data_IF_300667714292
#
_entry.id   IF_300667714292
#
_cell.length_a   1.000
_cell.length_b   1.000
_cell.length_c   1.000
_cell.angle_alpha   90.00
_cell.angle_beta   90.00
_cell.angle_gamma   90.00
#
_symmetry.space_group_name_H-M   'P 1'
#
loop_
_entity.id
_entity.type
_entity.pdbx_description
1 polymer ?
#
# COMPACT_ATOMS: atom_id res chain seq x y z
N UNK A 1 3.47 12.25 4.30
CA UNK A 1 4.47 11.12 3.84
C UNK A 1 4.29 10.95 2.55
N UNK A 2 5.09 10.64 1.53
CA UNK A 2 4.87 9.82 0.14
C UNK A 2 4.85 8.91 0.01
N UNK A 3 4.45 7.86 -0.65
CA UNK A 3 4.88 6.26 -0.73
C UNK A 3 4.61 6.08 -2.59
N UNK A 4 5.41 5.57 -3.13
CA UNK A 4 5.59 5.07 -4.31
C UNK A 4 5.52 3.75 -4.55
N UNK A 5 4.34 3.38 -5.50
CA UNK A 5 3.80 2.41 -6.21
C UNK A 5 5.19 1.82 -6.97
N UNK A 6 5.42 0.26 -6.13
CA UNK A 6 6.81 -0.29 -6.77
C UNK A 6 6.13 -2.01 -7.18
N UNK A 7 4.63 -2.42 -7.35
CA UNK A 7 4.00 -3.41 -7.96
C UNK A 7 2.97 -3.86 -7.47
N UNK A 8 2.48 -4.98 -7.71
CA UNK A 8 1.70 -5.73 -7.29
C UNK A 8 1.84 -7.12 -6.60
N UNK A 9 1.57 -7.54 -5.76
CA UNK A 9 1.14 -8.54 -5.01
C UNK A 9 0.80 -9.70 -5.28
N UNK A 10 1.06 -11.21 -4.69
CA UNK A 10 0.70 -12.38 -4.96
C UNK A 10 -0.77 -12.51 -4.66
N UNK A 11 -1.70 -11.32 -4.50
CA UNK A 11 -3.60 -11.07 -4.12
C UNK A 11 -3.74 -10.14 -5.13
N UNK A 12 -3.56 -9.42 -5.68
CA UNK A 12 -3.18 -8.31 -6.84
C UNK A 12 -3.48 -7.35 -6.86
N UNK A 13 -2.98 -7.02 -5.21
CA UNK A 13 -2.80 -5.63 -4.03
C UNK A 13 -2.37 -4.63 -4.73
N UNK A 14 -1.83 -3.25 -4.80
CA UNK A 14 -0.87 -2.42 -4.76
C UNK A 14 0.21 -2.25 -4.12
N UNK A 15 1.11 -2.29 -3.83
CA UNK A 15 2.19 -1.99 -3.35
C UNK A 15 2.70 -1.10 -3.41
N UNK A 16 2.83 -0.48 -2.24
CA UNK A 16 3.73 1.20 -2.03
C UNK A 16 5.00 1.25 -1.52
N UNK A 17 6.03 1.38 -1.74
CA UNK A 17 7.13 1.76 -0.88
C UNK A 17 6.84 3.25 -0.24
N UNK A 18 7.13 3.39 1.41
CA UNK A 18 7.15 5.14 2.34
C UNK A 18 8.25 5.39 2.07
N UNK A 19 9.25 6.54 2.40
CA UNK A 19 10.15 7.44 2.25
C UNK A 19 11.10 6.53 3.18
N UNK A 20 10.53 5.93 4.29
CA UNK A 20 11.15 5.35 5.39
C UNK A 20 11.41 3.88 5.16
N UNK A 21 11.73 3.33 4.21
CA UNK A 21 11.25 1.92 3.25
C UNK A 21 10.10 1.07 4.05
N UNK A 22 9.18 1.48 4.60
CA UNK A 22 8.07 0.76 5.02
C UNK A 22 7.31 0.50 3.49
N UNK A 23 7.09 -0.84 3.54
CA UNK A 23 6.33 -1.43 2.51
C UNK A 23 4.60 -1.35 2.73
N UNK A 24 3.78 -0.41 2.19
CA UNK A 24 2.08 -0.64 2.59
C UNK A 24 1.16 -1.12 1.51
N UNK A 25 0.45 -1.60 1.60
CA UNK A 25 -0.74 -1.79 0.57
C UNK A 25 -2.21 -1.39 0.77
N UNK A 26 -2.45 -1.26 -0.39
CA UNK A 26 -4.12 -1.01 -0.57
C UNK A 26 -4.88 -2.22 -0.92
N UNK A 27 -5.66 -2.56 0.99
CA UNK A 27 -6.21 -3.79 0.63
C UNK A 27 -7.39 -3.55 0.05
N UNK A 28 -8.10 -2.16 -0.13
CA UNK A 28 -9.44 -2.09 -0.82
C UNK A 28 -9.49 -0.79 -1.68
N UNK A 29 -8.75 -1.56 -3.23
CA UNK A 29 -8.21 -0.60 -3.80
C UNK A 29 -9.51 0.18 -4.72
N UNK A 30 -10.83 -0.40 -4.55
CA UNK A 30 -12.10 0.26 -4.90
C UNK A 30 -12.26 1.69 -5.33
N UNK A 31 -12.43 2.15 -6.62
CA UNK A 31 -12.40 3.54 -7.07
C UNK A 31 -12.95 4.46 -6.09
N UNK A 32 -14.13 3.93 -5.54
CA UNK A 32 -15.31 4.49 -5.02
C UNK A 32 -15.11 4.23 -3.45
N UNK A 33 -13.88 4.08 -3.18
CA UNK A 33 -13.99 3.67 -1.62
C UNK A 33 -12.34 4.36 -1.45
N UNK A 34 -12.45 5.26 0.36
CA UNK A 34 -11.07 5.57 0.45
C UNK A 34 -10.34 4.70 0.19
N UNK A 35 -8.29 4.83 0.76
CA UNK A 35 -7.73 3.72 0.47
C UNK A 35 -7.67 2.83 1.81
N UNK A 36 -7.56 1.85 1.93
CA UNK A 36 -7.32 0.63 2.97
C UNK A 36 -6.04 0.64 2.98
N UNK A 37 -4.92 1.28 3.97
CA UNK A 37 -3.42 1.16 3.72
C UNK A 37 -3.20 0.47 4.55
N UNK A 38 -2.31 -1.05 4.81
CA UNK A 38 -1.76 -1.66 5.94
C UNK A 38 -0.30 -2.07 5.43
N UNK A 39 0.60 -2.10 6.38
CA UNK A 39 1.84 -2.51 6.67
C UNK A 39 1.63 -3.98 6.49
N UNK A 40 2.86 -4.48 5.73
CA UNK A 40 3.28 -6.06 5.21
C UNK A 40 4.25 -6.77 6.19
N UNK A 41 3.34 -7.37 6.92
CA UNK A 41 4.35 -8.60 7.55
C UNK A 41 5.87 -8.80 6.82
N UNK A 42 6.75 -8.74 8.36
CA UNK A 42 8.23 -8.39 7.90
C UNK A 42 8.72 -7.29 6.53
N UNK A 43 7.84 -6.27 6.58
CA UNK A 43 7.83 -5.36 5.14
C UNK A 43 8.48 -6.29 4.37
N UNK A 44 7.91 -7.42 3.62
CA UNK A 44 8.07 -8.36 2.40
C UNK A 44 6.81 -7.82 1.39
N UNK A 45 7.26 -7.72 0.67
CA UNK A 45 6.70 -7.82 -0.51
C UNK A 45 5.47 -8.39 -0.98
N UNK A 46 5.43 -9.76 -0.92
CA UNK A 46 4.24 -10.83 -0.90
C UNK A 46 4.06 -10.95 0.79
N UNK A 47 4.43 -10.56 1.95
CA UNK A 47 3.91 -10.31 2.89
C UNK A 47 2.49 -10.32 3.36
N UNK A 48 1.31 -10.92 3.97
CA UNK A 48 0.24 -10.56 4.46
C UNK A 48 -0.15 -8.93 4.84
N UNK A 49 -0.95 -8.36 4.54
CA UNK A 49 -1.13 -7.25 5.39
C UNK A 49 -1.32 -7.37 7.10
N UNK A 50 -0.29 -6.29 7.49
CA UNK A 50 -0.23 -6.26 9.33
C UNK A 50 -1.31 -5.43 9.96
N UNK A 51 -0.84 -4.14 10.00
CA UNK A 51 -1.43 -3.03 10.81
C UNK A 51 -1.87 -2.05 9.99
N UNK A 52 -3.01 -1.64 10.08
CA UNK A 52 -3.49 -0.62 9.61
C UNK A 52 -2.44 1.09 9.66
N UNK A 53 -2.14 1.49 8.39
CA UNK A 53 -1.89 2.79 8.80
C UNK A 53 -2.58 3.94 8.86
N UNK A 54 -2.42 4.73 9.80
CA UNK A 54 -2.60 6.02 10.54
C UNK A 54 -2.33 7.39 10.06
N UNK A 55 -1.63 7.06 9.28
CA UNK A 55 -0.35 8.82 8.80
C UNK A 55 -1.20 8.66 7.65
N UNK A 56 -1.35 10.26 7.21
CA UNK A 56 -1.83 10.78 6.05
C UNK A 56 -0.18 10.13 5.24
N UNK A 57 -1.32 9.25 3.92
CA UNK A 57 -0.02 8.94 2.66
C UNK A 57 -0.63 9.31 1.65
N UNK A 58 0.39 10.11 0.84
CA UNK A 58 -0.20 10.75 -0.60
C UNK A 58 0.89 8.95 -1.13
N UNK A 59 0.08 8.49 -2.01
CA UNK A 59 0.33 7.25 -2.85
C UNK A 59 0.42 8.67 -4.71
N UNK A 60 1.98 7.68 -4.92
CA UNK A 60 2.44 8.27 -6.04
C UNK A 60 2.81 7.16 -7.28
N UNK A 61 2.68 7.85 -8.50
CA UNK A 61 1.80 8.92 -9.00
C UNK A 61 0.70 9.72 -8.71
N UNK A 62 -0.39 8.35 -8.17
CA UNK A 62 -1.34 7.80 -7.96
C UNK A 62 -2.18 6.95 -7.43
N UNK A 63 -3.11 7.23 -6.57
CA UNK A 63 -3.24 5.93 -6.00
C UNK A 63 -3.97 5.00 -7.21
N UNK A 64 -3.65 3.53 -7.00
CA UNK A 64 -3.86 2.29 -8.50
C UNK A 64 -5.23 1.75 -7.45
N UNK A 65 -6.14 1.73 -8.85
CA UNK A 65 -6.83 1.54 -8.46
C UNK A 65 -7.46 0.20 -9.96
N UNK A 66 -8.38 -0.78 -9.23
CA UNK A 66 -8.91 -2.03 -10.00
C UNK A 66 -10.59 -2.20 -9.60
#
# INVERSE_FOLDING_TARGET
>A
MNAKFIGMDSWDRPVYECEDETLIKDIDSRADRPPALYTSVNNAFDGEPDMPVKKDITLLPQRIIW
#
